data_IF_062015111764
#
_entry.id   IF_062015111764
#
_cell.length_a   1.000
_cell.length_b   1.000
_cell.length_c   1.000
_cell.angle_alpha   90.00
_cell.angle_beta   90.00
_cell.angle_gamma   90.00
#
_symmetry.space_group_name_H-M   'P 1'
#
loop_
_entity.id
_entity.type
_entity.pdbx_description
1 polymer ?
#
# COMPACT_ATOMS: atom_id res chain seq x y z
N UNK A 1 -61.00 -53.66 22.29
CA UNK A 1 -60.10 -53.12 22.05
C UNK A 1 -59.34 -52.75 20.17
N UNK A 2 -59.84 -52.52 19.65
CA UNK A 2 -59.94 -52.32 18.08
C UNK A 2 -60.15 -50.36 17.65
N UNK A 3 -60.57 -49.61 18.41
CA UNK A 3 -60.90 -48.27 17.97
C UNK A 3 -59.68 -47.27 18.15
N UNK A 4 -58.81 -48.07 19.07
CA UNK A 4 -57.45 -46.88 19.61
C UNK A 4 -56.69 -46.69 18.63
N UNK A 5 -56.18 -48.43 17.61
CA UNK A 5 -55.77 -47.88 16.58
C UNK A 5 -56.31 -47.22 15.14
N UNK A 6 -56.68 -46.72 14.94
CA UNK A 6 -57.72 -45.99 13.93
C UNK A 6 -57.54 -44.42 13.98
N UNK A 7 -57.53 -43.62 15.29
CA UNK A 7 -57.10 -42.75 15.74
C UNK A 7 -56.02 -42.41 15.79
N UNK A 8 -54.66 -43.46 16.03
CA UNK A 8 -53.36 -43.30 15.85
C UNK A 8 -52.99 -43.13 14.94
N UNK A 9 -53.35 -43.75 13.69
CA UNK A 9 -52.88 -43.85 12.06
C UNK A 9 -53.13 -42.64 11.48
N UNK A 10 -54.62 -42.21 11.83
CA UNK A 10 -54.79 -40.89 11.17
C UNK A 10 -54.19 -39.53 11.71
N UNK A 11 -53.45 -39.47 13.47
CA UNK A 11 -53.00 -38.65 13.58
C UNK A 11 -51.64 -38.37 13.01
N UNK A 12 -50.85 -40.21 13.05
CA UNK A 12 -49.75 -40.04 12.35
C UNK A 12 -49.51 -39.93 10.41
N UNK A 13 -50.72 -39.88 10.14
CA UNK A 13 -50.82 -39.39 8.66
C UNK A 13 -51.11 -37.80 8.90
N UNK A 14 -51.62 -37.29 9.70
CA UNK A 14 -51.48 -35.23 9.44
C UNK A 14 -49.81 -34.95 9.62
N UNK A 15 -48.98 -35.85 10.56
CA UNK A 15 -47.96 -34.96 10.69
C UNK A 15 -46.86 -35.33 9.57
N UNK A 16 -47.42 -36.10 8.36
CA UNK A 16 -46.33 -36.41 7.57
C UNK A 16 -46.97 -35.58 6.33
N UNK A 17 -47.81 -35.18 6.90
CA UNK A 17 -48.98 -33.90 5.18
C UNK A 17 -48.06 -32.84 5.90
N UNK A 18 -47.67 -32.03 7.15
CA UNK A 18 -47.11 -30.76 7.49
C UNK A 18 -45.59 -30.48 7.05
N UNK A 19 -45.06 -31.64 6.30
CA UNK A 19 -44.11 -31.14 5.65
C UNK A 19 -44.35 -29.96 4.38
N UNK A 20 -44.33 -29.02 5.48
CA UNK A 20 -44.25 -27.66 3.91
C UNK A 20 -43.32 -28.10 3.11
N UNK A 21 -43.71 -28.21 2.31
CA UNK A 21 -42.45 -27.59 0.54
C UNK A 21 -41.75 -26.42 1.08
N UNK A 22 -40.98 -25.91 1.46
CA UNK A 22 -40.22 -24.30 1.24
C UNK A 22 -39.74 -24.86 -0.38
N UNK A 23 -40.66 -24.48 -1.03
CA UNK A 23 -40.32 -24.17 -2.30
C UNK A 23 -39.17 -22.72 -2.31
N UNK A 24 -37.92 -23.29 -2.33
CA UNK A 24 -36.61 -22.19 -2.54
C UNK A 24 -37.33 -21.60 -3.94
N UNK A 25 -38.07 -20.36 -4.31
CA UNK A 25 -38.27 -19.37 -5.04
C UNK A 25 -36.59 -19.31 -5.19
N UNK A 26 -36.44 -19.83 -7.18
CA UNK A 26 -35.69 -19.28 -7.74
C UNK A 26 -35.51 -18.02 -8.40
N UNK A 27 -34.50 -17.40 -7.39
CA UNK A 27 -34.52 -16.05 -7.56
C UNK A 27 -34.08 -15.99 -8.84
N UNK A 28 -34.38 -15.01 -10.04
CA UNK A 28 -33.97 -15.06 -11.31
C UNK A 28 -32.37 -13.90 -10.84
N UNK A 29 -31.38 -14.73 -10.87
CA UNK A 29 -30.23 -13.15 -10.36
C UNK A 29 -29.38 -13.19 -11.86
N UNK A 30 -28.80 -12.19 -11.66
CA UNK A 30 -27.76 -11.86 -12.52
C UNK A 30 -26.44 -11.25 -11.24
N UNK A 31 -25.29 -11.96 -12.05
CA UNK A 31 -23.96 -11.72 -11.76
C UNK A 31 -23.47 -10.67 -12.21
N UNK A 32 -22.64 -9.76 -11.79
CA UNK A 32 -21.90 -8.71 -12.69
C UNK A 32 -20.86 -8.64 -11.42
N UNK A 33 -19.65 -8.10 -12.13
CA UNK A 33 -18.37 -7.47 -11.85
C UNK A 33 -18.47 -6.03 -12.01
N UNK A 34 -18.45 -5.05 -11.50
CA UNK A 34 -17.81 -3.67 -11.37
C UNK A 34 -16.55 -3.13 -11.13
N UNK A 35 -15.45 -2.42 -12.18
CA UNK A 35 -14.54 -1.99 -11.78
C UNK A 35 -14.51 -0.17 -11.79
N UNK A 36 -13.16 -0.15 -10.91
CA UNK A 36 -13.21 1.38 -11.20
C UNK A 36 -11.16 1.72 -10.66
N UNK A 37 -10.88 2.44 -11.64
CA UNK A 37 -9.37 3.29 -11.42
C UNK A 37 -9.84 4.95 -11.66
N UNK A 38 -8.71 5.05 -10.47
CA UNK A 38 -9.30 6.32 -10.46
C UNK A 38 -7.29 6.89 -10.62
N UNK A 39 -6.74 8.22 -11.42
CA UNK A 39 -5.38 8.51 -11.13
C UNK A 39 -5.16 9.81 -10.15
N UNK A 40 -4.66 9.67 -9.43
CA UNK A 40 -4.26 10.92 -8.39
C UNK A 40 -2.59 11.43 -8.31
N UNK A 41 -2.34 12.68 -8.37
CA UNK A 41 -1.01 13.17 -8.19
C UNK A 41 -0.63 12.97 -6.44
N UNK A 42 0.27 12.33 -6.25
CA UNK A 42 0.90 12.15 -4.67
C UNK A 42 0.83 13.71 -4.12
N UNK A 43 0.56 13.64 -2.86
CA UNK A 43 1.01 14.64 -2.13
C UNK A 43 1.53 14.56 -0.62
N UNK A 44 2.08 13.47 -0.72
CA UNK A 44 3.82 13.27 0.30
C UNK A 44 4.53 12.31 -0.39
N UNK A 45 6.08 12.19 0.00
CA UNK A 45 6.77 11.37 -0.22
C UNK A 45 7.58 10.68 0.62
N UNK A 46 8.27 9.98 0.99
CA UNK A 46 9.14 9.11 1.87
C UNK A 46 10.33 8.83 1.17
N UNK A 47 11.13 9.22 1.90
CA UNK A 47 12.61 8.85 1.27
C UNK A 47 13.53 8.20 2.79
N UNK A 48 14.22 7.05 2.04
CA UNK A 48 14.99 6.58 2.77
C UNK A 48 16.25 7.23 2.40
N UNK A 49 17.01 7.42 3.85
CA UNK A 49 18.11 7.79 3.66
C UNK A 49 19.47 7.06 4.71
N UNK A 50 20.55 6.74 4.20
CA UNK A 50 21.46 6.12 4.63
C UNK A 50 22.76 6.86 4.93
N UNK A 51 23.27 6.11 6.15
CA UNK A 51 25.05 6.76 6.04
C UNK A 51 25.86 5.18 6.59
N UNK A 52 26.70 5.05 5.96
CA UNK A 52 27.80 4.09 6.18
C UNK A 52 28.91 4.15 6.21
N UNK A 53 29.97 3.94 7.25
CA UNK A 53 31.03 4.25 7.97
C UNK A 53 31.95 3.11 8.78
N UNK A 54 33.01 2.88 8.32
CA UNK A 54 33.84 2.05 8.99
C UNK A 54 35.01 2.50 9.52
N UNK A 55 35.50 2.10 10.61
CA UNK A 55 36.60 2.28 11.39
C UNK A 55 37.21 1.16 12.26
N UNK A 56 38.29 1.61 13.24
CA UNK A 56 39.41 0.72 13.56
C UNK A 56 38.16 -0.28 14.77
N UNK A 57 37.69 0.41 15.13
CA UNK A 57 36.65 -0.33 16.63
C UNK A 57 35.27 0.24 16.65
N UNK A 58 34.73 -0.50 17.02
CA UNK A 58 33.20 -0.22 17.39
C UNK A 58 32.56 1.10 17.43
N UNK A 59 33.74 1.44 18.90
CA UNK A 59 33.00 2.85 19.51
C UNK A 59 33.16 3.83 18.87
N UNK A 60 34.14 3.98 18.03
CA UNK A 60 34.90 5.20 16.93
C UNK A 60 34.22 5.28 15.66
N UNK A 61 33.75 4.03 15.15
CA UNK A 61 32.44 3.93 14.27
C UNK A 61 31.25 4.26 14.55
N UNK A 62 30.43 3.72 15.85
CA UNK A 62 29.48 3.66 16.24
C UNK A 62 29.60 6.09 16.80
N UNK A 63 30.61 6.27 16.93
CA UNK A 63 30.70 7.63 17.22
C UNK A 63 30.71 8.97 16.47
N UNK A 64 31.38 8.01 15.16
CA UNK A 64 31.57 8.84 13.73
C UNK A 64 30.29 9.13 13.23
N UNK A 65 29.13 7.34 13.31
CA UNK A 65 27.85 7.79 12.98
C UNK A 65 27.01 8.40 13.06
N UNK A 66 26.84 8.14 14.44
CA UNK A 66 25.97 9.19 15.58
C UNK A 66 26.05 10.74 14.89
N UNK A 67 27.48 11.10 15.26
CA UNK A 67 27.40 12.74 14.86
C UNK A 67 27.14 12.99 13.30
N UNK A 68 27.32 11.93 12.30
CA UNK A 68 27.14 12.46 10.62
C UNK A 68 25.35 12.57 10.95
N UNK A 69 25.08 11.41 11.24
CA UNK A 69 23.05 11.52 11.33
C UNK A 69 22.56 12.68 12.22
N UNK A 70 23.67 13.33 13.08
CA UNK A 70 22.77 14.54 13.95
C UNK A 70 22.63 15.62 13.27
N UNK A 71 24.33 15.75 11.96
CA UNK A 71 24.39 16.77 11.43
C UNK A 71 23.25 16.60 10.33
N UNK A 72 22.75 15.27 9.41
CA UNK A 72 21.34 15.29 8.72
C UNK A 72 20.35 15.38 9.12
N UNK A 73 20.61 14.57 10.42
CA UNK A 73 18.76 15.38 11.13
C UNK A 73 18.78 16.68 11.03
N UNK A 74 19.67 17.86 12.02
CA UNK A 74 19.94 19.08 12.11
C UNK A 74 19.68 20.10 10.47
N UNK A 75 20.28 19.57 9.50
CA UNK A 75 20.47 20.02 8.35
C UNK A 75 18.71 19.66 7.75
N UNK A 76 17.99 18.95 7.69
CA UNK A 76 16.49 18.38 7.30
C UNK A 76 15.67 19.51 8.15
N UNK A 77 15.76 19.57 9.55
CA UNK A 77 15.13 20.64 10.77
C UNK A 77 14.90 21.78 10.19
N UNK A 78 16.50 21.92 9.36
CA UNK A 78 16.69 23.18 9.03
C UNK A 78 15.43 23.73 7.92
N UNK A 79 14.78 22.93 6.93
CA UNK A 79 14.14 22.71 5.90
C UNK A 79 12.43 22.86 6.47
N UNK A 80 12.61 23.63 7.91
CA UNK A 80 10.92 22.81 8.28
C UNK A 80 10.32 21.46 8.45
N UNK A 81 11.29 20.25 8.16
CA UNK A 81 10.50 19.39 8.16
C UNK A 81 10.52 19.48 9.71
N UNK A 82 9.65 18.34 10.58
CA UNK A 82 9.18 18.39 11.87
C UNK A 82 10.15 17.11 12.67
N UNK A 83 10.60 16.37 13.60
CA UNK A 83 11.32 15.44 14.22
C UNK A 83 10.37 14.39 14.39
N UNK A 84 8.91 14.69 14.36
CA UNK A 84 7.63 13.58 14.47
C UNK A 84 7.99 13.08 12.70
N UNK A 85 8.37 13.77 11.71
CA UNK A 85 8.51 12.79 9.67
C UNK A 85 9.69 12.44 10.17
N UNK A 86 10.35 12.17 11.07
CA UNK A 86 12.04 11.46 10.79
C UNK A 86 11.68 10.37 11.51
N UNK A 87 12.26 9.35 11.27
CA UNK A 87 11.81 7.53 11.89
C UNK A 87 13.54 7.10 11.75
N UNK A 88 14.57 6.38 12.93
CA UNK A 88 15.25 5.54 12.16
C UNK A 88 15.03 4.35 11.70
N UNK A 89 14.67 3.38 10.91
CA UNK A 89 14.57 2.41 10.33
C UNK A 89 14.90 1.35 10.60
N UNK A 90 16.72 1.43 10.76
CA UNK A 90 17.73 0.49 10.81
C UNK A 90 18.83 1.05 11.68
N UNK A 91 19.71 -0.14 11.85
CA UNK A 91 20.69 0.22 12.56
C UNK A 91 21.44 -1.54 13.17
N UNK A 92 22.82 -1.06 12.21
CA UNK A 92 23.30 -2.56 12.00
C UNK A 92 25.13 -1.67 12.48
N UNK A 93 25.57 -2.71 12.89
CA UNK A 93 27.01 -2.36 13.64
C UNK A 93 28.00 -4.06 13.28
N UNK A 94 28.91 -4.18 12.50
CA UNK A 94 29.54 -5.51 11.70
C UNK A 94 30.79 -5.29 12.40
N UNK A 95 31.53 -6.46 12.24
CA UNK A 95 33.24 -6.61 12.10
C UNK A 95 33.13 -6.78 10.69
N UNK A 96 33.96 -5.67 10.37
CA UNK A 96 35.11 -5.84 8.99
C UNK A 96 36.09 -7.31 8.98
N UNK A 97 36.09 -8.09 7.93
CA UNK A 97 37.03 -9.07 8.46
C UNK A 97 38.13 -8.97 7.46
N UNK A 98 39.47 -9.61 6.99
CA UNK A 98 40.45 -9.60 6.41
C UNK A 98 39.98 -10.54 5.38
N UNK A 99 40.23 -10.34 3.70
CA UNK A 99 39.46 -11.34 2.71
C UNK A 99 40.83 -11.93 2.26
N UNK A 100 42.29 -11.23 2.12
CA UNK A 100 43.39 -11.30 1.21
C UNK A 100 43.69 -12.98 1.72
N UNK A 101 43.98 -13.42 2.83
CA UNK A 101 44.85 -14.52 3.83
C UNK A 101 43.96 -15.29 4.08
N UNK A 102 42.82 -15.58 4.07
CA UNK A 102 41.55 -16.78 4.72
C UNK A 102 42.07 -16.22 6.21
N UNK A 103 42.59 -15.47 6.39
CA UNK A 103 42.39 -15.04 8.42
C UNK A 103 40.95 -14.12 8.58
N UNK A 104 40.60 -15.15 9.79
CA UNK A 104 39.70 -14.16 10.33
C UNK A 104 39.59 -12.96 10.69
N UNK A 105 40.90 -12.30 10.80
CA UNK A 105 40.92 -11.33 11.18
C UNK A 105 40.41 -9.59 11.28
N UNK A 106 39.94 -9.21 12.33
CA UNK A 106 38.85 -8.17 12.21
C UNK A 106 40.15 -7.06 11.71
N UNK A 107 39.68 -6.61 11.11
CA UNK A 107 40.15 -4.99 10.21
C UNK A 107 39.62 -3.70 10.49
N UNK A 108 38.58 -3.88 11.29
CA UNK A 108 37.96 -2.58 11.60
C UNK A 108 36.54 -3.18 11.35
N UNK A 109 35.11 -2.34 11.71
CA UNK A 109 33.79 -2.08 12.18
C UNK A 109 33.38 -0.92 11.13
N UNK A 110 32.23 -1.79 10.53
CA UNK A 110 31.03 -0.81 9.76
C UNK A 110 29.59 -0.79 10.40
N UNK A 111 29.45 0.63 10.61
CA UNK A 111 28.21 1.09 11.09
C UNK A 111 27.09 1.59 9.69
N UNK A 112 26.41 0.51 9.89
CA UNK A 112 24.75 1.48 8.98
C UNK A 112 24.09 1.84 9.90
N UNK A 113 23.12 3.16 9.43
CA UNK A 113 21.66 3.68 9.81
C UNK A 113 21.44 4.29 9.25
N UNK A 114 19.83 3.94 9.09
CA UNK A 114 19.27 4.68 8.00
C UNK A 114 18.07 5.17 8.38
N UNK A 115 17.69 6.33 8.31
CA UNK A 115 16.62 6.84 8.42
C UNK A 115 15.89 7.53 7.19
N UNK A 116 14.22 7.20 7.85
CA UNK A 116 13.33 7.40 6.93
C UNK A 116 12.74 9.03 7.23
N UNK A 117 12.29 9.64 6.00
CA UNK A 117 12.16 11.25 6.28
C UNK A 117 10.59 11.30 5.08
N UNK A 118 9.60 11.72 5.86
CA UNK A 118 8.43 11.64 5.51
C UNK A 118 8.16 13.47 5.10
N UNK A 119 7.41 13.76 4.24
CA UNK A 119 7.48 15.03 3.27
C UNK A 119 6.61 15.26 2.75
N UNK A 120 5.75 16.35 3.33
CA UNK A 120 4.53 16.48 3.17
C UNK A 120 4.27 17.55 1.41
N UNK A 121 5.41 18.11 1.27
CA UNK A 121 5.54 18.64 0.05
C UNK A 121 6.22 18.38 -0.60
N UNK A 122 5.82 17.63 -1.21
CA UNK A 122 6.43 17.17 -2.81
C UNK A 122 7.85 17.63 -3.69
N UNK A 123 7.67 18.98 -3.67
CA UNK A 123 8.29 19.69 -4.60
C UNK A 123 9.68 20.15 -3.80
N UNK A 124 9.57 19.44 -2.61
CA UNK A 124 10.73 19.74 -1.47
C UNK A 124 11.72 18.70 -1.61
N UNK A 125 11.38 17.37 -2.00
CA UNK A 125 12.16 16.52 -2.32
C UNK A 125 13.29 15.93 -2.88
N UNK A 126 13.61 16.44 -3.67
CA UNK A 126 15.12 17.29 -4.37
C UNK A 126 15.81 17.86 -3.56
N UNK A 127 15.32 19.14 -2.94
CA UNK A 127 16.00 19.94 -2.16
C UNK A 127 16.64 19.17 -0.62
N UNK A 128 15.73 18.28 -0.06
CA UNK A 128 15.44 17.08 0.93
C UNK A 128 17.33 16.20 0.71
N UNK A 129 17.07 16.07 -0.10
CA UNK A 129 17.73 14.71 -0.59
C UNK A 129 19.58 15.76 -0.69
N UNK A 130 19.41 16.73 -1.72
CA UNK A 130 20.57 17.34 -1.94
C UNK A 130 21.22 18.00 -0.03
N UNK A 131 20.48 18.25 0.42
CA UNK A 131 20.68 18.86 1.80
C UNK A 131 21.23 17.87 2.65
N UNK A 132 20.71 16.49 2.82
CA UNK A 132 21.14 15.39 3.29
C UNK A 132 22.41 14.97 2.51
N UNK A 133 22.99 14.62 1.27
CA UNK A 133 24.05 14.17 0.97
C UNK A 133 24.76 15.31 1.13
N UNK A 134 24.52 16.88 1.51
CA UNK A 134 25.81 17.38 1.91
C UNK A 134 26.14 17.55 2.91
N UNK A 135 25.13 16.83 4.04
CA UNK A 135 25.36 16.75 5.39
C UNK A 135 25.79 15.55 6.02
N UNK A 136 26.39 14.60 4.77
CA UNK A 136 27.14 13.44 4.89
C UNK A 136 26.57 12.55 5.01
N UNK A 137 25.22 12.36 3.78
CA UNK A 137 24.37 11.33 3.58
C UNK A 137 25.45 10.35 2.61
N UNK A 138 25.56 8.69 2.65
CA UNK A 138 26.01 8.44 1.84
C UNK A 138 25.28 7.61 0.80
N UNK A 139 24.18 7.36 0.94
CA UNK A 139 22.68 7.03 -0.31
C UNK A 139 21.67 6.78 0.30
N UNK A 140 20.95 7.42 -0.83
CA UNK A 140 19.77 7.44 -1.10
C UNK A 140 18.99 6.27 -1.65
N UNK A 141 18.26 5.66 -0.46
CA UNK A 141 18.10 3.97 -0.63
C UNK A 141 16.85 3.70 -1.67
N UNK A 142 15.78 4.73 -1.29
CA UNK A 142 14.51 4.84 -2.42
C UNK A 142 13.76 6.43 -1.73
N UNK A 143 13.17 6.34 -2.63
CA UNK A 143 11.94 7.54 -2.20
C UNK A 143 10.46 7.17 -2.96
N UNK A 144 9.20 7.01 -2.03
CA UNK A 144 8.15 6.47 -2.00
C UNK A 144 7.15 7.50 -2.27
N UNK A 145 6.65 7.76 -3.56
CA UNK A 145 5.44 8.65 -3.63
C UNK A 145 4.21 8.24 -3.03
N UNK A 146 3.17 8.87 -2.26
CA UNK A 146 2.38 8.45 -1.48
C UNK A 146 1.15 9.40 -1.28
N UNK A 147 0.09 9.09 -0.70
CA UNK A 147 -1.04 10.09 -0.52
C UNK A 147 -1.42 9.93 0.88
N UNK A 148 -1.24 10.97 1.70
CA UNK A 148 -1.64 11.35 3.16
C UNK A 148 -2.71 10.93 3.73
N UNK A 149 -4.13 11.09 3.01
CA UNK A 149 -5.26 9.95 3.11
C UNK A 149 -5.46 9.73 1.91
N UNK A 150 -4.86 8.23 2.03
CA UNK A 150 -5.84 7.18 0.75
C UNK A 150 -6.68 6.59 1.09
N UNK A 151 -7.72 6.98 2.14
CA UNK A 151 -8.92 6.20 2.41
C UNK A 151 -10.17 7.02 1.47
N UNK A 152 -10.07 8.01 1.33
CA UNK A 152 -11.03 8.98 0.74
C UNK A 152 -10.99 8.24 -0.56
N UNK A 153 -9.89 8.46 -1.18
CA UNK A 153 -9.28 7.68 -2.78
C UNK A 153 -10.01 6.33 -3.05
N UNK A 154 -9.93 5.46 -1.69
CA UNK A 154 -10.31 4.59 -1.66
C UNK A 154 -12.34 4.22 -2.20
N UNK A 155 -12.48 5.30 -1.02
CA UNK A 155 -13.84 5.09 -0.74
C UNK A 155 -14.46 5.47 -1.99
N UNK A 156 -13.77 6.60 -2.66
CA UNK A 156 -14.27 7.02 -4.45
C UNK A 156 -14.17 6.08 -5.50
N UNK A 157 -13.34 5.50 -5.18
CA UNK A 157 -13.03 4.22 -6.10
C UNK A 157 -14.07 3.26 -5.66
N UNK A 158 -14.08 2.79 -4.75
CA UNK A 158 -15.30 1.34 -4.54
C UNK A 158 -16.72 1.89 -4.98
N UNK A 159 -17.43 3.29 -4.46
CA UNK A 159 -18.38 3.64 -5.06
C UNK A 159 -18.66 4.01 -6.49
N UNK A 160 -17.16 4.31 -7.40
CA UNK A 160 -17.14 3.87 -8.81
C UNK A 160 -17.66 2.92 -9.21
N UNK A 161 -16.50 1.69 -8.58
CA UNK A 161 -17.25 0.50 -8.91
C UNK A 161 -18.68 -0.29 -8.87
N UNK A 162 -19.39 -0.10 -7.81
CA UNK A 162 -20.60 0.02 -7.24
C UNK A 162 -21.63 0.44 -8.42
N UNK A 163 -21.20 1.67 -8.53
CA UNK A 163 -21.94 2.29 -9.83
C UNK A 163 -21.95 1.52 -11.13
N UNK A 164 -20.34 1.15 -11.69
CA UNK A 164 -19.98 0.85 -12.57
C UNK A 164 -20.76 -1.10 -13.08
N UNK A 165 -20.70 -1.83 -11.62
CA UNK A 165 -21.82 -2.86 -11.34
C UNK A 165 -23.17 -2.80 -12.11
N UNK A 166 -23.96 -1.20 -11.13
CA UNK A 166 -25.11 -1.21 -11.03
C UNK A 166 -25.32 -0.85 -12.61
N UNK A 167 -24.85 0.04 -13.39
CA UNK A 167 -25.27 -0.01 -14.34
C UNK A 167 -24.55 -1.29 -15.77
N UNK A 168 -23.46 -1.73 -15.30
CA UNK A 168 -24.33 -3.18 -16.62
C UNK A 168 -24.88 -4.06 -16.03
N UNK A 169 -25.54 -4.38 -14.99
CA UNK A 169 -26.75 -5.60 -14.11
C UNK A 169 -28.08 -4.64 -15.27
N UNK A 170 -28.10 -3.34 -14.95
CA UNK A 170 -29.14 -2.77 -15.80
C UNK A 170 -29.31 -2.60 -17.19
N UNK A 171 -27.97 -2.73 -17.94
CA UNK A 171 -28.29 -2.63 -20.01
C UNK A 171 -28.43 -4.40 -19.84
N UNK A 172 -28.18 -5.60 -19.02
CA UNK A 172 -28.43 -6.90 -19.64
C UNK A 172 -29.74 -7.18 -18.78
N UNK A 173 -29.92 -6.69 -17.98
CA UNK A 173 -31.69 -6.94 -17.38
C UNK A 173 -32.75 -5.89 -18.42
N UNK A 174 -32.17 -4.57 -19.08
CA UNK A 174 -32.54 -4.09 -19.92
C UNK A 174 -33.46 -4.82 -21.58
N UNK A 175 -32.21 -5.74 -21.88
CA UNK A 175 -31.97 -6.50 -23.00
C UNK A 175 -32.64 -7.24 -23.33
N UNK A 176 -32.83 -7.78 -21.56
CA UNK A 176 -33.57 -9.38 -21.93
C UNK A 176 -35.10 -8.45 -21.24
N UNK A 177 -35.65 -7.73 -21.55
CA UNK A 177 -37.02 -7.56 -21.32
C UNK A 177 -37.03 -7.28 -19.95
N UNK A 178 -36.11 -7.44 -18.51
CA UNK A 178 -36.29 -7.49 -17.27
C UNK A 178 -36.11 -6.21 -16.74
N UNK A 179 -35.98 -5.87 -15.24
CA UNK A 179 -35.69 -4.81 -14.71
C UNK A 179 -35.07 -5.40 -13.42
N UNK A 180 -34.07 -4.72 -13.07
CA UNK A 180 -33.41 -5.38 -11.38
C UNK A 180 -34.42 -4.48 -10.09
N UNK A 181 -34.56 -5.88 -9.57
CA UNK A 181 -35.64 -5.52 -8.10
C UNK A 181 -34.82 -5.16 -6.80
N UNK A 182 -33.84 -5.68 -6.64
CA UNK A 182 -32.83 -5.94 -5.35
C UNK A 182 -31.96 -6.04 -5.64
N UNK A 183 -30.63 -6.20 -4.36
CA UNK A 183 -29.11 -6.61 -4.46
C UNK A 183 -29.32 -7.46 -3.58
N UNK A 184 -28.95 -8.95 -3.99
CA UNK A 184 -29.08 -10.23 -3.01
C UNK A 184 -27.90 -10.06 -2.64
N UNK A 185 -26.73 -9.85 -3.20
CA UNK A 185 -25.14 -9.74 -2.40
C UNK A 185 -24.16 -8.62 -2.82
N UNK A 186 -23.48 -8.61 -2.10
CA UNK A 186 -21.88 -7.59 -2.52
C UNK A 186 -20.82 -8.27 -1.83
N UNK A 187 -19.76 -8.61 -2.94
CA UNK A 187 -18.38 -8.77 -2.41
C UNK A 187 -17.69 -7.49 -3.34
N UNK A 188 -17.14 -6.94 -1.91
CA UNK A 188 -16.32 -5.73 -2.26
C UNK A 188 -15.01 -6.69 -1.75
N UNK A 189 -13.85 -6.61 -3.24
CA UNK A 189 -13.05 -7.28 -3.46
C UNK A 189 -11.97 -6.08 -2.66
N UNK A 190 -10.27 -6.26 -2.27
CA UNK A 190 -9.55 -5.63 -2.07
C UNK A 190 -9.33 -3.96 -3.23
N UNK A 191 -9.50 -3.22 -2.34
CA UNK A 191 -8.99 -2.05 -2.53
C UNK A 191 -7.80 -1.56 -3.17
N UNK A 192 -6.64 -1.69 -3.92
CA UNK A 192 -5.32 -1.27 -4.36
C UNK A 192 -4.68 0.03 -4.71
N UNK A 193 -4.15 0.30 -3.87
CA UNK A 193 -3.18 1.40 -4.17
C UNK A 193 -1.74 0.94 -4.88
N UNK A 194 -1.26 1.54 -6.05
CA UNK A 194 -0.33 1.37 -7.40
C UNK A 194 0.07 2.63 -7.28
N UNK A 195 1.78 2.92 -6.09
CA UNK A 195 2.03 3.92 -6.09
C UNK A 195 3.33 3.75 -7.29
N UNK A 196 4.22 4.15 -7.73
CA UNK A 196 5.55 4.56 -8.68
C UNK A 196 6.43 4.26 -7.38
N UNK A 197 7.17 3.20 -7.52
CA UNK A 197 8.64 3.32 -6.92
C UNK A 197 9.80 3.28 -7.70
N UNK A 198 10.05 4.60 -6.97
CA UNK A 198 11.64 4.79 -7.89
C UNK A 198 12.73 3.73 -7.24
N UNK A 199 13.60 2.77 -7.93
CA UNK A 199 14.97 2.36 -7.17
C UNK A 199 15.99 2.95 -7.98
N UNK A 200 16.85 3.02 -7.00
CA UNK A 200 18.45 3.69 -6.99
C UNK A 200 18.97 3.87 -8.56
N UNK A 201 18.79 2.78 -9.51
CA UNK A 201 19.11 2.24 -10.98
C UNK A 201 18.64 3.68 -11.80
N UNK A 202 18.03 4.80 -11.17
CA UNK A 202 17.98 5.62 -12.41
C UNK A 202 18.59 7.12 -11.54
N UNK A 203 19.00 7.01 -10.60
CA UNK A 203 19.69 8.31 -9.60
C UNK A 203 21.28 8.29 -10.14
N UNK A 204 21.54 7.00 -10.25
CA UNK A 204 23.27 7.06 -10.89
C UNK A 204 23.59 7.64 -12.42
N UNK A 205 22.44 8.14 -13.05
CA UNK A 205 22.26 8.21 -14.67
C UNK A 205 22.66 10.10 -14.66
N UNK A 206 21.35 10.28 -13.82
CA UNK A 206 20.92 11.80 -13.28
C UNK A 206 22.05 12.67 -12.40
N UNK A 207 23.31 12.15 -12.16
CA UNK A 207 24.35 12.35 -11.27
C UNK A 207 25.43 12.96 -12.04
N UNK A 208 25.44 11.69 -13.37
CA UNK A 208 26.14 12.43 -14.31
C UNK A 208 26.32 13.28 -15.38
N UNK A 209 25.24 13.97 -15.10
CA UNK A 209 25.07 15.01 -16.06
C UNK A 209 24.74 16.56 -15.86
N UNK A 210 24.91 16.61 -14.73
CA UNK A 210 25.41 18.34 -14.86
C UNK A 210 25.98 18.70 -13.47
N UNK A 211 27.03 18.97 -13.30
CA UNK A 211 27.57 19.52 -12.18
C UNK A 211 27.73 20.93 -11.50
N UNK A 212 25.92 22.01 -12.15
CA UNK A 212 25.85 23.20 -12.12
C UNK A 212 24.64 23.13 -10.76
N UNK A 213 24.84 23.11 -10.15
CA UNK A 213 24.13 23.79 -8.89
C UNK A 213 22.72 23.56 -9.00
N UNK A 214 22.18 22.83 -9.71
CA UNK A 214 20.69 22.42 -9.97
C UNK A 214 20.05 21.46 -9.29
N UNK A 215 18.94 21.85 -8.47
CA UNK A 215 18.34 20.95 -7.61
C UNK A 215 18.19 19.48 -8.51
N UNK A 216 18.71 18.43 -7.83
CA UNK A 216 18.06 17.00 -7.89
C UNK A 216 16.62 16.75 -8.54
N UNK A 217 16.21 16.56 -10.09
CA UNK A 217 15.05 16.69 -10.96
C UNK A 217 14.20 15.36 -10.69
N UNK A 218 13.70 15.54 -9.61
CA UNK A 218 12.87 14.36 -9.12
C UNK A 218 11.02 14.69 -9.26
N UNK A 219 10.67 13.74 -10.37
CA UNK A 219 9.34 14.02 -11.01
C UNK A 219 8.68 12.94 -10.44
N UNK A 220 7.08 13.12 -9.72
CA UNK A 220 5.85 11.91 -9.42
C UNK A 220 5.50 11.56 -10.13
N UNK A 221 4.94 10.54 -10.53
CA UNK A 221 3.92 9.67 -11.32
C UNK A 221 2.69 9.50 -10.46
N UNK A 222 1.92 9.75 -11.34
CA UNK A 222 0.61 9.54 -10.59
C UNK A 222 -0.09 8.31 -9.84
N UNK A 223 -0.54 8.48 -9.03
CA UNK A 223 -0.89 7.00 -8.12
C UNK A 223 -1.91 6.42 -9.06
N UNK A 224 -1.76 5.31 -8.57
CA UNK A 224 -3.32 4.45 -9.35
C UNK A 224 -4.12 4.23 -8.40
N UNK A 225 -5.25 4.44 -8.07
CA UNK A 225 -5.90 3.35 -6.92
C UNK A 225 -7.18 2.56 -7.93
N UNK A 226 -7.45 1.37 -7.20
CA UNK A 226 -8.27 0.70 -8.00
C UNK A 226 -9.48 0.27 -7.06
N UNK A 227 -10.13 -0.31 -7.54
CA UNK A 227 -11.44 -1.33 -6.67
C UNK A 227 -11.88 -2.32 -8.02
N UNK A 228 -12.45 -3.42 -7.59
CA UNK A 228 -13.07 -4.46 -8.02
C UNK A 228 -14.36 -4.71 -6.99
N UNK A 229 -15.30 -4.75 -7.67
CA UNK A 229 -16.34 -5.40 -6.86
C UNK A 229 -16.99 -6.41 -7.39
N UNK A 230 -17.74 -7.40 -6.82
CA UNK A 230 -18.80 -8.70 -7.47
C UNK A 230 -20.42 -8.26 -7.14
N UNK A 231 -21.47 -8.58 -7.81
CA UNK A 231 -22.76 -7.83 -7.44
C UNK A 231 -23.67 -8.78 -7.95
N UNK A 232 -24.19 -9.37 -6.95
CA UNK A 232 -25.69 -10.26 -7.31
C UNK A 232 -26.92 -9.32 -7.00
N UNK A 233 -27.39 -9.36 -8.33
CA UNK A 233 -29.03 -8.78 -8.28
C UNK A 233 -30.14 -9.70 -8.33
N UNK A 234 -31.13 -9.44 -8.31
CA UNK A 234 -32.19 -9.95 -8.03
C UNK A 234 -32.96 -9.42 -9.54
N UNK A 235 -33.38 -10.02 -10.32
CA UNK A 235 -34.55 -9.60 -11.70
C UNK A 235 -36.19 -9.95 -11.59
N UNK A 236 -37.21 -9.14 -12.11
CA UNK A 236 -38.29 -9.63 -12.11
C UNK A 236 -38.82 -10.74 -13.07
#
# INVERSE_FOLDING_TARGET
MRKFSLVGLVMALCILFSCSLVQAQDLRTISVDGSSTIKVAPDKATISISIENTAKDAKLASAQNAQIMQNIQSAILGLAITKDKMQTTNYNLYPVYNTKDNSREIIGYNVSNEITVTIDNIDMVGTVIDTAINAGASNVNSIEFGLKDSQVYKDKVLQQAIADAKRKAQVVANSLGKSIVNVVSVNTGSTYIEAKNFNNAMYMRAAEADATGATSPIQSGDISVRANVSVVFEMN
#
